data_IF_349019014725
#
_entry.id   IF_349019014725
#
_cell.length_a   1.000
_cell.length_b   1.000
_cell.length_c   1.000
_cell.angle_alpha   90.00
_cell.angle_beta   90.00
_cell.angle_gamma   90.00
#
_symmetry.space_group_name_H-M   'P 1'
#
loop_
_entity.id
_entity.type
_entity.pdbx_description
1 polymer ?
#
# COMPACT_ATOMS: atom_id res chain seq x y z
N UNK A 1 -9.70 -23.80 27.60
CA UNK A 1 -11.24 -22.93 26.71
C UNK A 1 -11.80 -23.48 26.53
N UNK A 2 -13.23 -23.49 26.87
CA UNK A 2 -14.64 -24.48 26.49
C UNK A 2 -14.58 -25.00 25.04
N UNK A 3 -14.76 -25.90 24.76
CA UNK A 3 -14.82 -26.27 23.50
C UNK A 3 -15.72 -25.31 22.48
N UNK A 4 -16.16 -24.49 21.44
CA UNK A 4 -16.60 -23.96 20.67
C UNK A 4 -17.32 -24.55 19.19
N UNK A 5 -17.13 -26.19 19.27
CA UNK A 5 -18.13 -26.51 17.83
C UNK A 5 -19.03 -27.29 18.85
N UNK A 6 -20.42 -27.35 17.95
CA UNK A 6 -21.32 -28.25 18.04
C UNK A 6 -21.69 -29.05 17.26
N UNK A 7 -21.02 -29.12 16.44
CA UNK A 7 -21.33 -30.17 15.52
C UNK A 7 -19.90 -30.42 14.00
N UNK A 8 -19.43 -30.88 13.64
CA UNK A 8 -18.95 -31.57 12.43
C UNK A 8 -19.20 -32.39 11.63
N UNK A 9 -19.35 -31.88 10.06
CA UNK A 9 -19.52 -32.36 9.07
C UNK A 9 -18.25 -33.21 7.94
N UNK A 10 -18.04 -33.87 7.64
CA UNK A 10 -16.63 -34.42 7.16
C UNK A 10 -17.57 -35.14 5.71
N UNK A 11 -16.84 -34.01 4.36
CA UNK A 11 -16.88 -34.67 3.51
C UNK A 11 -15.84 -35.39 2.54
N UNK A 12 -15.80 -36.05 2.57
CA UNK A 12 -13.96 -36.50 1.41
C UNK A 12 -14.75 -36.73 -0.17
N UNK A 13 -14.30 -36.15 -1.09
CA UNK A 13 -14.35 -36.23 -2.30
C UNK A 13 -13.45 -36.23 -3.14
N UNK A 14 -13.21 -37.24 -3.64
CA UNK A 14 -12.29 -37.84 -4.72
C UNK A 14 -12.12 -37.95 -5.73
N UNK A 15 -11.48 -36.51 -7.10
CA UNK A 15 -12.19 -36.78 -8.19
C UNK A 15 -10.55 -37.21 -9.32
N UNK A 16 -10.80 -37.91 -9.56
CA UNK A 16 -9.34 -38.74 -10.48
C UNK A 16 -8.28 -38.76 -9.12
N UNK A 17 -7.07 -37.68 -9.42
CA UNK A 17 -5.88 -37.69 -8.45
C UNK A 17 -6.30 -36.96 -7.52
N UNK A 18 -7.35 -36.31 -7.14
CA UNK A 18 -7.36 -35.16 -6.40
C UNK A 18 -8.25 -35.89 -5.43
N UNK A 19 -7.59 -35.05 -4.05
CA UNK A 19 -8.10 -35.99 -2.79
C UNK A 19 -8.59 -34.07 -2.40
N UNK A 20 -9.96 -33.83 -1.88
CA UNK A 20 -10.28 -32.88 -1.36
C UNK A 20 -10.80 -33.24 -0.16
N UNK A 21 -10.97 -32.60 1.02
CA UNK A 21 -11.59 -32.71 2.35
C UNK A 21 -12.41 -31.42 2.93
N UNK A 22 -13.64 -31.66 3.15
CA UNK A 22 -14.70 -30.57 3.42
C UNK A 22 -15.16 -30.87 4.66
N UNK A 23 -14.66 -29.74 5.54
CA UNK A 23 -15.49 -29.90 7.26
C UNK A 23 -16.05 -29.00 7.19
N UNK A 24 -17.24 -29.11 7.45
CA UNK A 24 -18.48 -28.14 7.78
C UNK A 24 -18.38 -27.83 9.31
N UNK A 25 -17.87 -26.77 9.88
CA UNK A 25 -18.18 -26.52 11.45
C UNK A 25 -19.92 -25.90 11.81
N UNK A 26 -20.43 -26.25 13.07
CA UNK A 26 -21.31 -25.12 13.71
C UNK A 26 -21.24 -24.63 14.59
N UNK A 27 -20.98 -23.09 15.00
CA UNK A 27 -20.42 -23.14 16.40
C UNK A 27 -22.56 -22.19 17.16
N UNK A 28 -22.28 -22.27 18.28
CA UNK A 28 -23.00 -22.50 19.13
C UNK A 28 -23.99 -21.06 19.10
N UNK A 29 -23.96 -20.47 17.91
CA UNK A 29 -24.72 -18.93 17.32
C UNK A 29 -25.01 -19.39 16.17
N UNK A 30 -24.85 -20.75 15.36
CA UNK A 30 -25.55 -21.02 14.11
C UNK A 30 -24.37 -20.42 13.33
N UNK A 31 -23.12 -19.66 13.29
CA UNK A 31 -22.49 -19.57 12.01
C UNK A 31 -22.05 -20.88 11.68
N UNK A 32 -21.69 -20.90 10.24
CA UNK A 32 -21.29 -21.60 9.35
C UNK A 32 -19.74 -21.36 9.02
N UNK A 33 -18.98 -22.40 9.12
CA UNK A 33 -17.41 -22.02 8.66
C UNK A 33 -17.09 -23.24 7.77
N UNK A 34 -16.69 -23.38 6.34
CA UNK A 34 -15.98 -24.11 6.11
C UNK A 34 -14.62 -23.80 5.42
N UNK A 35 -14.27 -24.88 5.61
CA UNK A 35 -13.08 -25.55 5.57
C UNK A 35 -12.65 -26.53 4.30
N UNK A 36 -11.90 -25.83 3.49
CA UNK A 36 -11.39 -26.79 2.39
C UNK A 36 -10.17 -27.07 2.26
N UNK A 37 -9.98 -28.60 2.48
CA UNK A 37 -8.67 -29.10 2.27
C UNK A 37 -8.03 -29.33 0.97
N UNK A 38 -6.97 -28.67 0.29
CA UNK A 38 -6.85 -29.28 -0.88
C UNK A 38 -5.48 -30.07 -0.71
N UNK A 39 -5.65 -31.56 -0.91
CA UNK A 39 -4.32 -32.28 -0.49
C UNK A 39 -3.26 -32.83 -2.29
N UNK A 40 -3.73 -32.28 -3.27
CA UNK A 40 -2.97 -32.32 -4.30
C UNK A 40 -1.72 -31.79 -4.47
N UNK A 41 -1.29 -31.18 -3.66
CA UNK A 41 0.06 -31.00 -3.56
C UNK A 41 1.10 -31.66 -2.15
N UNK A 42 0.17 -32.52 -1.46
CA UNK A 42 0.78 -32.92 0.35
C UNK A 42 1.28 -34.13 0.19
N UNK A 43 2.88 -33.91 -0.25
CA UNK A 43 3.33 -35.36 -0.10
C UNK A 43 4.15 -35.93 0.95
N UNK A 44 3.49 -36.66 1.71
CA UNK A 44 3.63 -37.30 3.30
C UNK A 44 4.11 -36.69 4.18
N UNK A 45 3.12 -35.15 4.52
CA UNK A 45 3.60 -34.43 5.39
C UNK A 45 2.53 -34.68 6.86
N UNK A 46 3.20 -34.28 8.06
CA UNK A 46 2.51 -34.65 9.11
C UNK A 46 1.43 -33.71 9.95
N UNK A 47 0.31 -33.87 9.45
CA UNK A 47 -0.24 -32.46 9.63
C UNK A 47 -0.58 -32.38 11.54
N UNK A 48 -0.51 -31.70 12.16
CA UNK A 48 -0.73 -30.89 13.38
C UNK A 48 -1.80 -29.79 14.38
N UNK A 49 -2.53 -30.03 15.30
CA UNK A 49 -3.22 -28.96 15.51
C UNK A 49 -2.68 -28.64 16.59
N UNK A 50 -2.36 -27.14 16.39
CA UNK A 50 -1.57 -26.45 17.69
C UNK A 50 -2.51 -25.06 17.47
N UNK A 51 -2.39 -24.78 19.03
CA UNK A 51 -3.58 -23.78 19.17
C UNK A 51 -4.87 -22.97 18.58
N UNK A 52 -5.39 -24.07 17.78
CA UNK A 52 -7.10 -23.81 17.38
C UNK A 52 -6.61 -23.64 16.16
N UNK A 53 -5.65 -24.16 15.43
CA UNK A 53 -5.39 -24.18 13.82
C UNK A 53 -4.89 -25.09 13.48
N UNK A 54 -4.78 -25.57 12.12
CA UNK A 54 -4.15 -27.01 11.24
C UNK A 54 -2.93 -26.68 10.90
N UNK A 55 -1.74 -26.77 11.15
CA UNK A 55 -0.25 -26.98 10.72
C UNK A 55 -0.19 -28.30 9.92
N UNK A 56 -0.12 -27.68 8.59
CA UNK A 56 0.61 -28.77 7.89
C UNK A 56 2.16 -27.85 7.78
N UNK A 57 3.64 -29.01 7.81
CA UNK A 57 4.72 -28.68 8.25
C UNK A 57 5.86 -29.28 7.38
N UNK A 58 6.74 -28.01 6.58
CA UNK A 58 7.51 -28.70 5.99
C UNK A 58 8.54 -28.18 6.36
N UNK A 59 9.13 -27.91 7.76
CA UNK A 59 10.23 -27.24 8.86
C UNK A 59 9.19 -26.32 9.62
N UNK A 60 9.76 -25.13 10.28
CA UNK A 60 9.86 -24.32 11.48
C UNK A 60 8.64 -23.50 11.28
N UNK A 61 8.15 -22.71 9.70
CA UNK A 61 7.09 -22.35 9.62
C UNK A 61 5.71 -22.59 9.72
N UNK A 62 5.21 -21.64 9.74
CA UNK A 62 3.45 -21.96 9.09
C UNK A 62 3.00 -20.80 8.35
N UNK A 63 2.63 -21.23 7.21
CA UNK A 63 1.83 -20.83 6.07
C UNK A 63 0.35 -20.78 6.61
N UNK A 64 0.23 -18.95 6.38
CA UNK A 64 -1.70 -18.69 6.22
C UNK A 64 -2.01 -18.37 5.27
N UNK A 65 -3.50 -19.20 4.95
CA UNK A 65 -4.50 -18.49 4.16
C UNK A 65 -5.85 -18.41 4.21
N UNK A 66 -6.25 -17.74 3.24
CA UNK A 66 -7.20 -16.52 3.37
C UNK A 66 -9.01 -16.57 3.12
N UNK A 67 -9.22 -15.42 3.26
CA UNK A 67 -11.04 -15.56 2.96
C UNK A 67 -11.62 -15.56 1.55
N UNK A 68 -12.65 -16.43 1.05
CA UNK A 68 -13.48 -16.55 0.00
C UNK A 68 -14.94 -16.40 0.43
N UNK A 69 -15.31 -15.28 0.04
CA UNK A 69 -16.96 -15.05 0.01
C UNK A 69 -17.49 -14.47 -1.10
N UNK A 70 -19.00 -14.85 -1.28
CA UNK A 70 -19.84 -14.51 -1.90
C UNK A 70 -19.85 -15.31 -3.49
N UNK A 71 -18.87 -15.88 -4.19
CA UNK A 71 -19.21 -17.23 -5.31
C UNK A 71 -19.31 -18.48 -4.63
N UNK A 72 -18.82 -19.05 -3.50
CA UNK A 72 -18.90 -20.12 -3.11
C UNK A 72 -20.28 -20.44 -2.47
N UNK A 73 -20.57 -19.59 -1.47
CA UNK A 73 -21.89 -19.56 -0.93
C UNK A 73 -23.12 -19.30 -1.73
N UNK A 74 -23.10 -19.40 -3.13
CA UNK A 74 -24.16 -19.25 -4.28
C UNK A 74 -23.81 -20.53 -5.30
N UNK A 75 -22.80 -21.05 -5.47
CA UNK A 75 -22.50 -22.65 -5.40
C UNK A 75 -23.22 -23.16 -4.51
N UNK A 76 -22.72 -23.56 -3.30
CA UNK A 76 -23.00 -24.54 -2.75
C UNK A 76 -24.68 -24.17 -2.08
N UNK A 77 -25.54 -23.13 -1.98
CA UNK A 77 -26.93 -23.36 -2.03
C UNK A 77 -27.68 -23.85 -3.21
N UNK A 78 -26.83 -23.91 -4.42
CA UNK A 78 -27.45 -24.35 -5.52
C UNK A 78 -27.04 -26.12 -5.43
N UNK A 79 -26.32 -26.25 -5.16
CA UNK A 79 -25.68 -27.70 -4.42
C UNK A 79 -26.93 -28.22 -3.30
N UNK A 80 -26.81 -27.52 -2.32
CA UNK A 80 -28.18 -27.82 -1.27
C UNK A 80 -29.32 -28.02 -1.82
N UNK A 81 -29.55 -26.76 -3.01
CA UNK A 81 -31.09 -27.47 -3.36
C UNK A 81 -31.17 -28.37 -4.38
N UNK A 82 -30.15 -28.95 -5.20
CA UNK A 82 -29.85 -30.11 -5.64
C UNK A 82 -30.50 -31.27 -4.96
N UNK A 83 -29.50 -31.42 -4.10
CA UNK A 83 -29.01 -32.79 -2.92
C UNK A 83 -30.28 -32.56 -2.39
N UNK A 84 -31.36 -31.66 -1.77
CA UNK A 84 -32.66 -31.40 -1.33
C UNK A 84 -33.51 -32.39 -2.68
N UNK A 85 -33.46 -31.98 -3.76
CA UNK A 85 -34.23 -32.06 -4.93
C UNK A 85 -34.01 -34.03 -4.85
N UNK A 86 -32.93 -34.44 -5.04
CA UNK A 86 -32.17 -35.61 -5.03
C UNK A 86 -32.84 -36.44 -3.89
N UNK A 87 -32.32 -36.08 -2.61
CA UNK A 87 -33.47 -36.89 -1.72
C UNK A 87 -34.77 -37.03 -1.70
N UNK A 88 -35.49 -35.95 -2.38
CA UNK A 88 -36.77 -35.87 -2.51
C UNK A 88 -37.65 -36.77 -3.54
N UNK A 89 -36.74 -37.50 -4.17
CA UNK A 89 -36.35 -38.09 -5.46
C UNK A 89 -36.32 -39.80 -4.98
N UNK A 90 -35.00 -39.62 -3.67
CA UNK A 90 -35.23 -41.14 -3.06
C UNK A 90 -36.43 -41.29 -2.16
N UNK A 91 -36.47 -40.68 -1.75
CA UNK A 91 -37.89 -40.84 -0.94
C UNK A 91 -39.29 -41.44 -1.22
N UNK A 92 -39.20 -40.65 -2.70
CA UNK A 92 -40.32 -41.23 -3.54
C UNK A 92 -40.38 -42.55 -4.03
N UNK A 93 -39.11 -43.27 -4.31
CA UNK A 93 -38.71 -44.63 -4.72
C UNK A 93 -38.58 -45.68 -3.30
N UNK A 94 -38.53 -45.29 -1.58
CA UNK A 94 -39.11 -46.31 -1.06
C UNK A 94 -40.22 -46.57 -0.82
N UNK A 95 -41.39 -45.56 -1.06
CA UNK A 95 -42.55 -45.88 -1.56
C UNK A 95 -43.54 -46.13 -2.56
N UNK A 96 -43.33 -47.70 -2.94
CA UNK A 96 -43.86 -48.29 -3.90
C UNK A 96 -44.62 -47.86 -4.83
N UNK A 97 -44.71 -46.80 -5.60
CA UNK A 97 -45.17 -46.32 -6.42
C UNK A 97 -45.24 -45.93 -8.04
N UNK A 98 -46.41 -46.21 -8.35
CA UNK A 98 -46.34 -46.22 -9.96
C UNK A 98 -45.29 -45.79 -10.83
N UNK A 99 -44.26 -46.85 -11.21
CA UNK A 99 -43.56 -46.08 -12.03
C UNK A 99 -43.52 -45.31 -13.24
N UNK A 100 -44.70 -45.25 -14.28
CA UNK A 100 -45.11 -44.55 -14.93
C UNK A 100 -45.41 -42.83 -14.93
N UNK A 101 -45.86 -42.65 -13.43
CA UNK A 101 -46.79 -41.08 -12.94
C UNK A 101 -45.20 -40.33 -12.59
N UNK A 102 -44.33 -40.86 -12.04
CA UNK A 102 -43.38 -39.91 -11.48
C UNK A 102 -42.17 -39.64 -12.20
N UNK A 103 -41.73 -40.58 -13.76
CA UNK A 103 -41.19 -40.39 -14.80
C UNK A 103 -41.30 -38.74 -15.26
N UNK A 104 -43.08 -38.55 -15.63
CA UNK A 104 -43.70 -37.75 -16.66
C UNK A 104 -43.85 -36.27 -15.92
N UNK A 105 -43.73 -36.62 -14.43
CA UNK A 105 -43.86 -35.07 -13.45
C UNK A 105 -41.93 -35.09 -13.76
N UNK A 106 -41.16 -35.81 -13.62
CA UNK A 106 -39.68 -35.29 -13.66
C UNK A 106 -39.34 -34.66 -15.05
N UNK A 107 -40.25 -35.01 -16.15
CA UNK A 107 -40.04 -34.66 -17.69
C UNK A 107 -40.46 -33.42 -17.69
N UNK A 108 -41.43 -32.81 -17.43
CA UNK A 108 -42.55 -31.83 -17.05
C UNK A 108 -41.79 -30.74 -16.08
N UNK A 109 -40.98 -31.21 -15.24
CA UNK A 109 -39.79 -30.32 -14.81
C UNK A 109 -38.73 -29.71 -14.91
N UNK A 110 -38.30 -30.84 -15.77
CA UNK A 110 -36.70 -30.28 -16.26
C UNK A 110 -37.46 -29.40 -17.87
N UNK A 111 -38.33 -29.78 -18.49
CA UNK A 111 -39.08 -29.19 -19.77
C UNK A 111 -39.36 -27.89 -18.86
N UNK A 112 -40.11 -27.72 -17.61
CA UNK A 112 -40.51 -25.92 -17.07
C UNK A 112 -38.95 -25.96 -16.68
N UNK A 113 -38.20 -26.26 -16.31
CA UNK A 113 -36.82 -25.81 -15.57
C UNK A 113 -35.73 -24.92 -17.06
N UNK A 114 -35.98 -25.79 -18.42
CA UNK A 114 -35.44 -25.56 -19.55
C UNK A 114 -36.41 -24.19 -20.24
N UNK A 115 -37.44 -23.73 -20.11
CA UNK A 115 -37.99 -22.80 -20.83
C UNK A 115 -38.04 -21.74 -19.79
N UNK A 116 -37.40 -21.44 -18.34
CA UNK A 116 -37.12 -20.42 -17.48
C UNK A 116 -35.61 -19.98 -17.97
N UNK A 117 -34.80 -20.87 -18.29
CA UNK A 117 -33.29 -20.63 -19.01
C UNK A 117 -33.36 -20.29 -20.68
N UNK A 118 -34.18 -20.60 -20.91
CA UNK A 118 -34.26 -19.77 -22.72
C UNK A 118 -34.88 -18.28 -22.89
N UNK A 119 -35.47 -17.79 -21.43
CA UNK A 119 -36.29 -16.27 -21.00
C UNK A 119 -35.23 -15.52 -20.69
N UNK A 120 -33.87 -15.88 -20.28
CA UNK A 120 -33.05 -14.98 -19.97
C UNK A 120 -31.86 -14.24 -21.05
N UNK A 121 -32.32 -14.71 -22.40
CA UNK A 121 -31.70 -13.99 -23.19
C UNK A 121 -32.11 -13.02 -24.35
N UNK A 122 -32.23 -11.92 -24.35
CA UNK A 122 -32.84 -10.68 -24.96
C UNK A 122 -34.25 -9.79 -24.56
N UNK A 123 -34.19 -9.64 -23.41
CA UNK A 123 -35.03 -8.45 -23.23
C UNK A 123 -33.97 -6.88 -23.48
N UNK A 124 -34.90 -6.31 -24.91
CA UNK A 124 -35.37 -4.70 -24.92
C UNK A 124 -35.41 -4.37 -23.90
N UNK A 125 -35.03 -3.72 -22.90
CA UNK A 125 -35.52 -2.87 -22.13
C UNK A 125 -35.39 -1.07 -22.66
N UNK A 126 -36.98 -0.95 -23.20
CA UNK A 126 -37.68 0.42 -23.15
C UNK A 126 -37.12 1.05 -21.80
N UNK A 127 -36.09 1.77 -21.77
CA UNK A 127 -35.45 2.80 -21.13
C UNK A 127 -37.13 3.86 -21.16
N UNK A 128 -37.38 4.13 -20.01
CA UNK A 128 -38.31 5.17 -19.26
C UNK A 128 -36.94 6.37 -19.01
N UNK A 129 -36.63 6.66 -19.78
CA UNK A 129 -35.81 7.60 -19.78
C UNK A 129 -35.94 8.91 -18.78
N UNK A 130 -35.63 8.85 -17.36
CA UNK A 130 -35.05 9.38 -16.22
C UNK A 130 -33.47 8.67 -16.06
N UNK A 131 -33.00 9.26 -17.42
CA UNK A 131 -31.41 9.54 -17.45
C UNK A 131 -30.93 10.30 -16.10
N UNK A 132 -30.79 10.24 -14.95
CA UNK A 132 -30.31 10.66 -14.27
C UNK A 132 -28.99 10.16 -14.79
N UNK A 133 -28.05 11.37 -15.01
CA UNK A 133 -26.86 10.74 -16.01
C UNK A 133 -25.75 10.39 -14.79
N UNK A 134 -25.28 8.92 -15.04
CA UNK A 134 -24.45 8.12 -14.26
C UNK A 134 -23.07 8.59 -14.26
N UNK A 135 -22.80 9.78 -12.97
CA UNK A 135 -21.23 10.48 -13.09
C UNK A 135 -20.49 9.26 -13.49
N UNK A 136 -19.49 9.40 -14.15
CA UNK A 136 -18.92 8.80 -14.76
C UNK A 136 -17.68 8.74 -12.78
N UNK A 137 -18.14 6.71 -12.82
CA UNK A 137 -17.01 6.48 -11.26
C UNK A 137 -16.50 5.14 -11.91
N UNK A 138 -15.15 5.52 -10.64
CA UNK A 138 -14.05 4.30 -10.73
C UNK A 138 -13.57 4.04 -9.80
N UNK A 139 -13.05 2.63 -9.19
CA UNK A 139 -12.61 1.92 -8.39
C UNK A 139 -11.35 2.05 -8.10
N UNK A 140 -10.61 2.42 -6.85
CA UNK A 140 -9.11 2.37 -6.49
C UNK A 140 -8.94 1.56 -5.49
N UNK A 141 -8.39 0.74 -5.41
CA UNK A 141 -7.52 0.06 -4.77
C UNK A 141 -6.23 0.21 -4.00
N UNK A 142 -6.57 0.09 -2.58
CA UNK A 142 -5.17 0.81 -1.91
C UNK A 142 -5.19 0.21 -0.47
N UNK A 143 -4.26 1.05 0.10
CA UNK A 143 -3.83 0.07 1.45
C UNK A 143 -5.05 -0.66 2.28
N UNK A 144 -6.27 0.28 2.01
CA UNK A 144 -7.38 -0.55 3.10
C UNK A 144 -8.57 -0.56 2.35
N UNK A 145 -8.18 -1.09 1.11
CA UNK A 145 -9.48 -1.94 0.47
C UNK A 145 -9.73 -1.12 -1.14
N UNK A 146 -11.06 -1.15 -0.90
CA UNK A 146 -11.31 -0.51 -2.28
C UNK A 146 -12.18 0.62 -2.36
N UNK A 147 -12.39 1.73 -3.09
CA UNK A 147 -13.06 2.78 -2.43
C UNK A 147 -13.09 3.28 -4.13
N UNK A 148 -14.43 3.61 -4.24
CA UNK A 148 -15.56 4.13 -5.49
C UNK A 148 -15.50 6.06 -5.23
N UNK A 149 -14.41 6.44 -6.19
CA UNK A 149 -14.79 8.01 -6.72
C UNK A 149 -15.52 8.21 -7.52
N UNK A 150 -16.50 9.27 -7.45
CA UNK A 150 -17.32 9.79 -8.85
C UNK A 150 -16.92 10.84 -9.13
N UNK A 151 -17.03 11.07 -10.65
CA UNK A 151 -16.44 11.74 -11.36
C UNK A 151 -14.86 11.96 -10.75
N UNK A 152 -14.40 13.59 -11.65
CA UNK A 152 -13.26 14.04 -11.37
C UNK A 152 -13.17 14.92 -9.94
N UNK A 153 -12.83 14.49 -8.67
CA UNK A 153 -12.86 15.22 -7.30
C UNK A 153 -12.47 16.84 -7.50
N UNK A 154 -13.00 17.77 -6.90
CA UNK A 154 -12.45 19.10 -7.01
C UNK A 154 -12.07 19.32 -6.20
N UNK A 155 -12.42 19.00 -4.70
CA UNK A 155 -12.09 19.39 -3.55
C UNK A 155 -11.19 18.35 -2.59
N UNK A 156 -9.64 17.70 -2.89
CA UNK A 156 -9.23 17.12 -2.70
C UNK A 156 -8.45 17.46 -1.38
N UNK A 157 -8.55 16.75 -0.72
CA UNK A 157 -7.68 17.05 0.99
C UNK A 157 -6.13 16.16 0.88
N UNK A 158 -5.23 16.57 1.28
CA UNK A 158 -4.13 15.20 0.97
C UNK A 158 -3.16 15.21 2.46
N UNK A 159 -3.47 14.35 3.28
CA UNK A 159 -2.38 14.70 4.27
C UNK A 159 -1.22 13.75 4.80
N UNK A 160 -0.35 13.68 3.19
CA UNK A 160 0.88 13.77 3.61
C UNK A 160 1.74 14.97 2.81
N UNK A 161 2.91 15.44 3.16
CA UNK A 161 3.60 16.57 2.30
C UNK A 161 3.64 15.73 0.60
N UNK A 162 4.58 14.56 0.75
CA UNK A 162 4.87 13.72 -0.57
C UNK A 162 3.27 13.83 -1.50
N UNK A 163 2.56 13.28 -0.73
CA UNK A 163 1.20 13.52 -1.75
C UNK A 163 0.95 14.84 -2.47
N UNK A 164 1.16 15.49 -1.37
CA UNK A 164 0.69 17.26 -1.99
C UNK A 164 1.65 17.69 -3.36
N UNK A 165 2.58 17.23 -3.06
CA UNK A 165 3.76 17.35 -3.96
C UNK A 165 2.74 16.55 -5.44
N UNK A 166 2.81 15.17 -5.31
CA UNK A 166 1.82 13.97 -6.56
C UNK A 166 1.03 15.22 -6.97
N UNK A 167 -0.51 15.55 -6.32
CA UNK A 167 -1.33 16.22 -6.57
C UNK A 167 -0.98 17.95 -7.44
N UNK A 168 0.06 18.92 -6.93
CA UNK A 168 0.57 19.44 -7.58
C UNK A 168 1.24 19.43 -8.96
N UNK A 169 2.01 18.30 -8.99
CA UNK A 169 2.78 17.73 -10.47
C UNK A 169 1.82 17.43 -11.50
N UNK A 170 0.19 17.23 -11.51
CA UNK A 170 -0.77 16.54 -11.88
C UNK A 170 -1.55 17.89 -12.09
N UNK A 171 -1.36 19.38 -11.84
CA UNK A 171 -2.20 20.46 -11.55
C UNK A 171 -3.17 20.61 -11.05
N UNK A 172 -2.85 19.59 -10.26
CA UNK A 172 -4.36 19.65 -8.79
C UNK A 172 -3.90 20.36 -7.47
N UNK A 173 -4.44 21.60 -7.19
CA UNK A 173 -4.19 21.98 -5.72
C UNK A 173 -5.18 21.66 -4.65
N UNK A 174 -4.92 21.23 -3.97
CA UNK A 174 -5.53 20.66 -2.59
C UNK A 174 -6.00 21.51 -1.97
N UNK A 175 -7.40 21.34 -1.48
CA UNK A 175 -7.97 22.68 -0.16
C UNK A 175 -7.82 22.13 0.91
N UNK A 176 -7.08 21.41 1.09
CA UNK A 176 -6.34 21.09 2.59
C UNK A 176 -4.86 20.50 2.18
N UNK A 177 -3.84 20.73 2.79
CA UNK A 177 -3.22 19.95 3.27
C UNK A 177 -2.47 19.94 4.86
N UNK A 178 -1.44 19.17 5.39
CA UNK A 178 -0.93 18.85 6.73
C UNK A 178 0.38 20.02 6.54
N UNK A 179 0.79 20.41 7.80
CA UNK A 179 1.65 21.30 7.79
C UNK A 179 3.36 20.54 7.29
N UNK A 180 4.27 21.47 6.29
CA UNK A 180 5.30 20.89 6.26
C UNK A 180 6.09 20.53 7.93
N UNK A 181 6.48 19.16 7.74
CA UNK A 181 7.26 18.93 8.88
C UNK A 181 8.79 19.83 8.85
N UNK A 182 8.94 20.72 8.36
CA UNK A 182 10.22 21.41 8.51
C UNK A 182 9.92 22.78 7.77
N UNK A 183 10.02 24.01 8.30
CA UNK A 183 9.94 25.51 7.52
C UNK A 183 8.75 26.08 8.81
N UNK A 184 8.47 27.15 8.19
CA UNK A 184 7.20 28.19 9.05
C UNK A 184 5.44 27.98 8.50
N UNK A 185 5.88 27.80 7.03
CA UNK A 185 4.07 27.96 6.30
C UNK A 185 3.81 26.81 5.93
N UNK A 186 5.24 26.75 4.24
CA UNK A 186 5.00 25.68 3.58
C UNK A 186 6.30 25.58 3.07
N UNK A 187 6.66 24.51 2.54
CA UNK A 187 7.87 23.82 2.39
C UNK A 187 8.53 25.15 1.05
N UNK A 188 9.73 25.83 0.21
CA UNK A 188 9.89 26.97 -0.01
C UNK A 188 9.51 26.32 -1.91
N UNK A 189 9.89 25.14 -2.38
CA UNK A 189 9.23 24.47 -3.45
C UNK A 189 7.83 24.52 -3.92
N UNK A 190 6.81 24.69 -2.61
CA UNK A 190 5.61 24.38 -2.56
C UNK A 190 4.77 25.79 -2.34
N UNK A 191 5.51 26.54 -1.69
CA UNK A 191 4.60 27.71 -1.16
C UNK A 191 3.78 28.76 -2.30
N UNK A 192 4.21 28.89 -3.59
CA UNK A 192 3.64 29.42 -4.35
C UNK A 192 2.30 28.85 -4.62
N UNK A 193 2.21 27.83 -4.93
CA UNK A 193 1.09 26.70 -5.54
C UNK A 193 0.23 26.51 -4.59
N UNK A 194 0.88 26.57 -2.78
CA UNK A 194 -0.06 26.27 -1.66
C UNK A 194 -1.02 27.12 -1.17
N UNK A 195 -0.57 28.79 -1.52
CA UNK A 195 -0.83 29.52 -0.48
C UNK A 195 -2.55 30.07 -0.05
N UNK A 196 -3.01 29.63 -0.87
CA UNK A 196 -4.44 29.49 -0.56
C UNK A 196 -5.51 27.94 0.24
N UNK A 197 -4.43 27.17 0.15
CA UNK A 197 -4.23 25.51 1.00
C UNK A 197 -4.42 25.90 1.95
N UNK A 198 -5.55 25.43 2.99
CA UNK A 198 -5.78 25.20 4.07
C UNK A 198 -4.87 23.98 4.97
N UNK A 199 -4.34 24.43 5.81
CA UNK A 199 -3.90 23.65 6.40
C UNK A 199 -4.99 22.26 8.09
N UNK A 200 -4.59 21.45 8.24
CA UNK A 200 -5.56 20.13 8.50
C UNK A 200 -5.20 19.79 9.15
N UNK A 201 -3.78 20.23 10.43
CA UNK A 201 -3.31 19.55 10.91
C UNK A 201 -1.86 18.99 10.67
N UNK A 202 -1.23 18.16 11.38
CA UNK A 202 0.94 17.66 10.91
C UNK A 202 -0.11 16.19 10.80
N UNK A 203 1.29 15.77 9.76
CA UNK A 203 0.85 14.35 9.17
C UNK A 203 1.01 13.07 10.13
N UNK A 204 1.34 13.71 11.66
CA UNK A 204 1.01 12.75 12.66
C UNK A 204 -0.13 13.27 13.61
N UNK A 205 -0.88 14.55 13.43
CA UNK A 205 -2.12 14.58 13.81
C UNK A 205 -2.67 15.70 12.82
N UNK A 206 -3.86 15.04 12.75
CA UNK A 206 -4.84 15.59 11.67
C UNK A 206 -5.61 16.19 12.59
N UNK A 207 -6.54 16.86 12.30
CA UNK A 207 -7.26 17.85 12.63
C UNK A 207 -8.50 17.13 11.89
N UNK A 208 -9.11 16.61 12.34
CA UNK A 208 -10.36 15.82 11.56
C UNK A 208 -11.45 17.37 11.34
N UNK A 209 -11.64 18.06 12.71
CA UNK A 209 -12.76 19.19 12.17
C UNK A 209 -12.05 20.23 11.00
N UNK A 210 -11.01 20.27 10.84
CA UNK A 210 -10.58 21.23 10.16
C UNK A 210 -11.19 19.92 8.40
N UNK A 211 -10.20 18.84 8.68
CA UNK A 211 -11.11 18.52 7.30
C UNK A 211 -12.12 18.55 7.04
N UNK A 212 -13.54 17.96 7.95
CA UNK A 212 -14.80 18.33 8.21
C UNK A 212 -15.15 18.97 7.58
N UNK A 213 -15.03 20.31 7.66
CA UNK A 213 -15.20 22.25 7.46
C UNK A 213 -15.22 22.60 5.56
N UNK A 214 -13.88 21.72 5.12
CA UNK A 214 -13.61 21.93 3.91
C UNK A 214 -14.36 21.28 3.10
N UNK A 215 -15.22 20.12 3.57
CA UNK A 215 -16.09 19.75 2.84
C UNK A 215 -15.44 18.77 1.78
N UNK A 216 -14.64 17.90 1.22
CA UNK A 216 -13.74 17.36 0.76
C UNK A 216 -14.95 16.09 0.06
N UNK A 217 -14.48 16.28 -1.17
CA UNK A 217 -14.76 14.48 -2.20
C UNK A 217 -14.19 13.59 -2.58
N UNK A 218 -12.67 14.04 -1.69
CA UNK A 218 -11.66 12.59 -1.78
C UNK A 218 -10.52 13.17 -0.73
N UNK A 219 -10.57 12.01 0.18
CA UNK A 219 -9.66 12.91 0.88
C UNK A 219 -8.27 11.65 0.98
N UNK A 220 -6.98 11.92 0.81
CA UNK A 220 -5.91 10.80 0.47
C UNK A 220 -5.25 10.70 1.71
N UNK A 221 -4.28 9.71 2.04
CA UNK A 221 -3.78 9.82 3.32
C UNK A 221 -2.79 8.35 2.49
N UNK A 222 -2.27 7.68 3.92
CA UNK A 222 -1.24 6.78 3.95
C UNK A 222 -1.10 5.99 5.66
N UNK A 223 -1.40 4.82 5.06
CA UNK A 223 -1.71 4.10 6.30
C UNK A 223 -0.89 3.77 7.25
N UNK A 224 0.24 3.95 7.20
CA UNK A 224 1.72 3.80 7.81
C UNK A 224 1.58 5.35 8.87
N UNK A 225 0.76 6.18 8.69
CA UNK A 225 0.08 7.27 9.61
C UNK A 225 -0.77 7.59 9.81
N UNK A 226 -2.03 7.15 9.27
CA UNK A 226 -3.56 7.67 9.46
C UNK A 226 -4.43 6.33 9.62
N UNK A 227 -3.84 4.82 9.73
CA UNK A 227 -4.42 4.05 9.67
C UNK A 227 -5.57 3.86 10.59
N UNK A 228 -5.32 4.26 12.05
CA UNK A 228 -6.28 4.52 13.19
C UNK A 228 -7.37 5.48 12.90
N UNK A 229 -7.53 6.63 12.07
CA UNK A 229 -8.21 7.29 11.89
C UNK A 229 -8.65 7.38 10.35
N UNK A 230 -8.71 6.29 9.76
CA UNK A 230 -9.48 5.90 8.52
C UNK A 230 -10.68 5.80 8.47
N UNK A 231 -11.83 5.42 9.52
CA UNK A 231 -13.02 5.09 9.54
C UNK A 231 -13.33 6.12 9.63
N UNK A 232 -12.87 7.27 10.49
CA UNK A 232 -13.30 8.62 10.81
C UNK A 232 -13.53 9.72 9.58
N UNK A 233 -12.05 9.15 8.61
CA UNK A 233 -11.96 9.91 7.31
C UNK A 233 -12.56 9.63 6.53
N UNK A 234 -12.88 8.34 6.38
CA UNK A 234 -13.95 8.16 5.37
C UNK A 234 -14.96 8.41 5.45
N UNK A 235 -15.75 7.96 6.88
CA UNK A 235 -17.05 8.58 7.52
C UNK A 235 -17.36 10.47 6.10
N UNK A 236 -16.20 11.47 6.03
CA UNK A 236 -16.06 12.48 5.83
C UNK A 236 -16.32 12.63 4.53
N UNK A 237 -15.55 11.77 3.50
CA UNK A 237 -15.31 11.78 2.09
C UNK A 237 -15.05 10.36 1.62
N UNK A 238 -15.07 9.48 0.32
CA UNK A 238 -14.18 9.00 -0.12
C UNK A 238 -13.15 8.76 0.48
N UNK A 239 -12.21 7.69 0.89
CA UNK A 239 -10.55 7.85 1.38
C UNK A 239 -9.76 6.63 0.98
N UNK A 240 -8.96 7.37 0.61
CA UNK A 240 -7.74 6.34 -0.50
C UNK A 240 -6.72 6.47 0.49
N UNK A 241 -5.68 5.56 1.30
CA UNK A 241 -4.47 5.25 1.39
C UNK A 241 -3.78 4.63 0.69
N UNK A 242 -2.06 5.52 0.85
CA UNK A 242 -0.96 4.45 0.05
C UNK A 242 -0.64 3.76 1.36
N UNK A 243 0.05 2.60 0.74
CA UNK A 243 0.32 1.90 2.43
C UNK A 243 1.57 1.98 3.64
N UNK A 244 2.73 2.96 2.49
CA UNK A 244 4.20 3.21 3.48
C UNK A 244 4.50 4.70 2.78
N UNK A 245 5.13 5.02 3.56
CA UNK A 245 6.56 6.26 2.92
C UNK A 245 7.60 5.95 2.41
N UNK A 246 8.83 5.71 3.17
CA UNK A 246 9.92 4.65 3.04
C UNK A 246 10.33 5.44 1.41
N UNK A 247 10.92 4.22 0.63
CA UNK A 247 11.62 4.57 -0.80
C UNK A 247 10.65 4.30 -1.22
N UNK A 248 8.72 4.34 -0.98
CA UNK A 248 7.54 4.15 -2.07
C UNK A 248 7.16 5.35 -3.02
N UNK A 249 7.70 6.26 -2.70
CA UNK A 249 6.97 7.80 -3.08
C UNK A 249 6.92 7.57 -4.81
N UNK A 250 7.37 6.98 -5.42
CA UNK A 250 6.69 6.36 -6.63
C UNK A 250 5.53 6.06 -7.12
N UNK A 251 5.43 4.79 -6.30
CA UNK A 251 4.49 4.23 -6.05
C UNK A 251 3.11 5.02 -5.51
N UNK A 252 3.09 5.58 -4.30
CA UNK A 252 2.80 6.65 -3.98
C UNK A 252 1.91 7.59 -4.85
N UNK A 253 2.95 8.40 -5.69
CA UNK A 253 2.77 8.99 -6.70
C UNK A 253 1.73 8.38 -7.79
N UNK A 254 1.81 7.36 -7.70
CA UNK A 254 0.97 6.69 -9.03
C UNK A 254 -0.66 6.40 -8.47
N UNK A 255 0.12 6.09 -7.15
CA UNK A 255 -1.85 5.56 -6.21
C UNK A 255 -2.78 6.73 -6.71
N UNK A 256 -1.57 8.65 -6.05
CA UNK A 256 -2.64 9.49 -5.70
C UNK A 256 -2.69 9.75 -7.04
N UNK A 257 -2.20 10.13 -8.30
CA UNK A 257 -2.64 10.75 -9.28
C UNK A 257 -3.76 10.10 -9.98
N UNK A 258 -3.96 8.75 -9.90
CA UNK A 258 -4.65 7.60 -10.28
C UNK A 258 -6.46 8.17 -9.65
N UNK A 259 -5.85 8.45 -8.28
CA UNK A 259 -7.05 8.92 -7.59
C UNK A 259 -7.64 10.08 -7.59
N UNK A 260 -6.98 10.96 -8.31
CA UNK A 260 -7.84 12.17 -8.41
C UNK A 260 -7.58 12.36 -10.45
N UNK A 261 -8.18 10.87 -10.73
CA UNK A 261 -8.44 11.34 -12.34
C UNK A 261 -7.45 11.50 -13.33
N UNK A 262 -5.66 11.84 -12.85
CA UNK A 262 -4.98 12.35 -13.60
C UNK A 262 -3.50 11.54 -13.74
N UNK A 263 -4.18 9.93 -14.14
CA UNK A 263 -3.26 9.03 -14.45
C UNK A 263 -1.86 9.45 -15.69
N UNK A 264 -2.35 9.98 -16.93
CA UNK A 264 -1.78 10.33 -18.19
C UNK A 264 -1.11 11.23 -17.61
N UNK A 265 -1.21 12.01 -16.81
CA UNK A 265 -0.16 13.45 -16.31
C UNK A 265 0.83 13.12 -15.35
N UNK A 266 0.23 11.90 -14.91
CA UNK A 266 1.13 11.22 -13.54
C UNK A 266 2.10 10.52 -14.07
N UNK A 267 1.85 9.77 -15.46
CA UNK A 267 2.31 9.08 -15.95
C UNK A 267 3.94 9.58 -17.24
N UNK A 268 2.76 10.27 -17.34
CA UNK A 268 4.08 11.08 -18.12
C UNK A 268 5.12 12.04 -17.30
N UNK A 269 4.66 12.54 -15.54
CA UNK A 269 5.36 13.47 -15.23
C UNK A 269 6.43 11.98 -14.94
N UNK A 270 6.64 10.83 -14.43
CA UNK A 270 7.51 9.79 -13.85
C UNK A 270 8.51 9.75 -15.26
N UNK A 271 7.43 9.64 -16.69
CA UNK A 271 8.44 9.25 -17.56
C UNK A 271 9.81 10.83 -18.00
N UNK A 272 9.43 12.07 -17.55
CA UNK A 272 9.81 13.13 -17.34
C UNK A 272 11.12 12.78 -16.64
N UNK A 273 10.63 12.19 -15.15
CA UNK A 273 11.78 11.63 -14.38
C UNK A 273 13.31 11.13 -14.81
N UNK A 274 12.41 9.94 -15.19
CA UNK A 274 13.64 8.69 -15.73
C UNK A 274 14.26 9.16 -17.04
N UNK A 275 13.51 10.04 -17.55
CA UNK A 275 14.50 11.09 -18.97
C UNK A 275 15.35 11.65 -18.49
N UNK A 276 15.14 12.51 -17.78
CA UNK A 276 16.42 13.42 -16.93
C UNK A 276 17.34 12.09 -16.47
N UNK A 277 16.97 11.43 -15.32
CA UNK A 277 17.88 10.46 -14.71
C UNK A 277 19.02 9.87 -15.92
N UNK A 278 18.14 9.17 -17.17
CA UNK A 278 18.97 8.88 -18.09
C UNK A 278 20.13 9.73 -18.57
N UNK A 279 19.85 10.76 -18.82
CA UNK A 279 20.62 12.07 -19.21
C UNK A 279 21.69 12.33 -18.30
N UNK A 280 21.43 11.86 -16.92
CA UNK A 280 22.03 12.15 -15.99
C UNK A 280 23.37 11.05 -15.69
N UNK A 281 23.11 10.02 -16.36
CA UNK A 281 23.43 8.93 -16.34
C UNK A 281 24.71 9.21 -17.19
N UNK A 282 24.28 9.38 -17.93
CA UNK A 282 25.09 9.87 -19.10
C UNK A 282 26.52 10.78 -18.89
N UNK A 283 26.33 11.86 -18.18
CA UNK A 283 27.34 13.10 -17.50
C UNK A 283 27.99 12.14 -16.95
N UNK A 284 27.23 11.86 -15.81
CA UNK A 284 28.34 11.09 -14.58
C UNK A 284 29.36 10.34 -14.93
N UNK A 285 29.08 9.11 -15.85
CA UNK A 285 30.12 8.12 -16.13
C UNK A 285 30.29 7.40 -14.89
N UNK A 286 31.75 7.59 -14.92
CA UNK A 286 32.65 6.29 -14.32
C UNK A 286 31.93 6.81 -12.22
N UNK A 287 31.72 8.24 -12.12
CA UNK A 287 31.34 8.70 -11.48
C UNK A 287 30.24 8.01 -10.01
N UNK A 288 29.71 6.72 -11.00
CA UNK A 288 28.72 6.39 -10.91
C UNK A 288 28.91 5.21 -10.11
N UNK A 289 30.40 5.24 -10.25
CA UNK A 289 31.04 3.97 -9.27
C UNK A 289 31.78 4.18 -7.88
N UNK A 290 31.16 5.62 -7.61
CA UNK A 290 31.20 6.17 -6.16
C UNK A 290 30.25 5.34 -5.40
N UNK A 291 30.96 5.21 -4.12
CA UNK A 291 29.94 4.53 -2.88
C UNK A 291 29.42 6.05 -2.02
N UNK A 292 28.23 6.57 -2.49
CA UNK A 292 27.52 7.51 -2.06
C UNK A 292 27.16 6.79 -1.06
N UNK A 293 27.56 8.02 0.68
CA UNK A 293 26.99 7.88 2.10
C UNK A 293 25.54 8.83 2.64
N UNK A 294 24.72 8.21 3.40
CA UNK A 294 23.91 9.41 3.41
C UNK A 294 23.66 9.02 5.24
N UNK A 295 23.92 10.39 5.78
CA UNK A 295 24.16 10.24 7.50
C UNK A 295 22.61 11.60 7.69
N UNK A 296 22.25 11.09 8.74
CA UNK A 296 20.57 12.22 9.62
C UNK A 296 21.07 12.10 11.03
N UNK A 297 21.73 13.44 11.12
CA UNK A 297 21.19 13.99 12.84
C UNK A 297 20.47 14.48 13.00
N UNK A 298 19.53 13.88 13.93
CA UNK A 298 18.35 14.07 14.39
C UNK A 298 18.19 13.93 16.00
N UNK A 299 17.84 15.43 16.64
CA UNK A 299 18.29 14.89 18.47
C UNK A 299 18.01 13.82 19.27
N UNK A 300 19.24 13.41 19.72
CA UNK A 300 19.69 12.22 20.61
C UNK A 300 19.15 10.94 19.67
N UNK A 301 20.02 10.65 18.38
CA UNK A 301 19.80 9.83 17.73
C UNK A 301 20.83 10.34 16.34
N UNK A 302 21.68 9.42 15.84
CA UNK A 302 22.35 9.53 14.32
C UNK A 302 21.73 8.25 13.77
N UNK A 303 21.73 8.43 12.14
CA UNK A 303 21.05 7.41 11.46
C UNK A 303 21.90 7.39 10.32
N UNK A 304 22.07 6.06 9.92
CA UNK A 304 22.65 5.81 8.21
C UNK A 304 21.54 5.55 7.57
N UNK A 305 21.33 6.13 6.46
CA UNK A 305 20.43 5.61 5.45
C UNK A 305 20.40 4.84 4.77
N UNK A 306 19.69 4.20 4.12
CA UNK A 306 19.60 2.41 3.53
C UNK A 306 18.92 2.84 1.99
N UNK A 307 18.66 2.01 1.38
CA UNK A 307 18.19 1.61 0.05
C UNK A 307 16.68 2.37 0.30
N UNK A 308 15.64 1.89 0.88
CA UNK A 308 14.56 1.80 1.54
C UNK A 308 14.21 3.27 2.07
N UNK A 309 15.06 4.23 1.68
CA UNK A 309 14.60 5.31 2.17
C UNK A 309 14.46 6.37 0.70
N UNK A 310 13.85 7.95 1.14
CA UNK A 310 13.24 8.36 -0.71
C UNK A 310 14.80 9.17 -1.36
N UNK A 311 16.28 9.64 -0.29
CA UNK A 311 17.26 9.59 -0.90
C UNK A 311 18.00 8.30 -1.45
N UNK A 312 17.64 6.96 -0.76
CA UNK A 312 18.02 5.39 -0.88
C UNK A 312 17.64 5.29 -2.66
N UNK A 313 16.06 5.41 -3.04
CA UNK A 313 15.78 5.25 -3.97
C UNK A 313 16.17 6.24 -4.90
N UNK A 314 16.15 7.81 -4.54
CA UNK A 314 16.39 8.62 -5.71
C UNK A 314 17.53 8.34 -6.30
N UNK A 315 19.21 7.94 -5.25
CA UNK A 315 20.47 7.81 -5.67
C UNK A 315 20.26 5.96 -6.46
N UNK A 316 19.83 5.57 -6.04
CA UNK A 316 19.39 3.84 -6.55
C UNK A 316 18.93 3.98 -8.13
N UNK A 317 18.08 5.52 -8.43
CA UNK A 317 17.42 5.42 -9.56
C UNK A 317 18.80 6.25 -10.50
N UNK A 318 19.46 6.83 -9.95
CA UNK A 318 20.60 7.59 -11.04
C UNK A 318 21.60 6.45 -11.13
N UNK A 319 21.90 5.68 -10.27
CA UNK A 319 22.78 4.11 -10.28
C UNK A 319 24.04 4.49 -9.63
N UNK A 320 23.96 5.08 -8.76
CA UNK A 320 25.27 5.47 -7.68
C UNK A 320 24.88 4.30 -6.75
N UNK A 321 26.87 3.48 -6.31
CA UNK A 321 26.66 2.50 -5.38
C UNK A 321 26.34 3.32 -4.09
N UNK A 322 26.35 2.03 -3.07
CA UNK A 322 26.12 2.35 -1.57
C UNK A 322 27.64 1.53 -1.28
N UNK A 323 27.88 2.34 -0.17
CA UNK A 323 28.47 1.87 1.44
C UNK A 323 27.59 0.30 1.52
N UNK A 324 28.69 -0.70 1.89
CA UNK A 324 28.06 -2.12 2.13
C UNK A 324 27.08 -2.18 3.23
N UNK A 325 26.93 -0.96 4.44
CA UNK A 325 26.02 -1.46 5.06
C UNK A 325 24.97 -0.29 5.15
N UNK A 326 24.98 0.29 4.17
CA UNK A 326 23.46 1.21 3.33
C UNK A 326 23.60 0.31 1.89
N UNK A 327 24.12 -0.62 1.31
CA UNK A 327 23.28 -1.35 0.29
C UNK A 327 22.59 -2.13 0.61
N UNK A 328 21.66 -2.36 1.51
CA UNK A 328 20.78 -2.74 2.14
C UNK A 328 19.34 -2.59 1.62
N UNK A 329 17.97 -3.28 1.52
CA UNK A 329 16.67 -2.46 1.10
C UNK A 329 16.24 -2.64 2.36
N UNK A 330 16.70 -1.88 3.42
CA UNK A 330 16.06 -1.64 4.89
C UNK A 330 16.20 0.25 4.74
N UNK A 331 15.14 0.46 5.82
CA UNK A 331 15.44 2.24 6.03
C UNK A 331 16.13 2.90 6.02
N UNK A 332 16.88 2.05 7.44
CA UNK A 332 18.14 2.98 8.32
C UNK A 332 18.66 2.06 9.31
N UNK A 333 19.70 2.43 9.11
CA UNK A 333 20.49 2.11 10.81
C UNK A 333 20.16 2.98 11.47
N UNK A 334 19.87 2.84 12.63
CA UNK A 334 19.52 3.87 14.13
C UNK A 334 20.32 3.11 15.30
N UNK A 335 20.52 4.18 15.81
CA UNK A 335 21.04 4.04 17.20
C UNK A 335 22.59 4.38 17.03
N UNK A 336 23.03 4.59 15.97
CA UNK A 336 24.92 4.92 15.95
C UNK A 336 25.31 5.23 16.81
N UNK A 337 26.44 4.81 17.33
CA UNK A 337 27.38 5.32 18.60
C UNK A 337 28.71 6.14 17.48
N UNK A 338 29.35 6.98 18.45
CA UNK A 338 30.72 7.25 17.81
C UNK A 338 31.91 6.21 17.52
N UNK A 339 31.97 5.03 18.06
CA UNK A 339 32.49 3.73 17.88
C UNK A 339 32.42 3.32 16.23
N UNK A 340 31.06 3.64 15.93
CA UNK A 340 30.74 3.25 14.75
C UNK A 340 30.38 4.34 13.42
N UNK A 341 30.96 5.64 13.91
CA UNK A 341 31.86 6.50 12.82
C UNK A 341 32.01 5.62 11.47
N UNK A 342 33.27 4.79 11.66
CA UNK A 342 33.56 4.07 10.40
C UNK A 342 32.68 3.40 9.14
N UNK A 343 31.46 3.14 9.62
CA UNK A 343 30.54 2.70 9.29
C UNK A 343 29.52 4.15 7.87
N UNK A 344 29.95 4.87 8.28
CA UNK A 344 29.68 5.86 7.76
C UNK A 344 30.06 6.13 6.53
N UNK A 345 31.49 5.97 6.12
CA UNK A 345 32.12 5.93 5.14
C UNK A 345 32.03 5.54 3.64
N UNK A 346 32.42 6.71 2.90
CA UNK A 346 31.69 6.49 1.86
C UNK A 346 33.06 7.10 0.62
N UNK A 347 33.00 7.39 -0.52
CA UNK A 347 33.50 8.40 -1.39
C UNK A 347 32.94 9.58 -1.10
N UNK A 348 31.78 9.68 -1.08
CA UNK A 348 30.66 10.75 -0.49
C UNK A 348 30.45 10.77 0.54
N UNK A 349 30.26 11.43 1.46
CA UNK A 349 29.05 11.67 2.34
C UNK A 349 27.67 12.79 2.58
N UNK A 350 26.91 12.70 2.22
CA UNK A 350 25.99 13.75 2.12
C UNK A 350 25.51 13.83 3.86
N UNK A 351 25.18 14.56 4.30
CA UNK A 351 24.46 14.54 5.34
C UNK A 351 23.24 15.88 5.65
N UNK A 352 22.32 15.38 6.51
CA UNK A 352 21.02 16.67 6.84
C UNK A 352 20.82 16.39 7.96
N UNK A 353 20.79 17.30 8.94
CA UNK A 353 19.81 17.75 9.90
C UNK A 353 18.57 17.67 10.58
N UNK A 354 17.72 17.62 11.66
CA UNK A 354 16.32 17.75 11.65
C UNK A 354 16.15 18.78 12.57
N UNK A 355 16.39 19.81 12.74
CA UNK A 355 16.07 20.91 13.75
C UNK A 355 14.99 21.68 13.26
N UNK A 356 14.27 21.18 12.36
CA UNK A 356 13.11 22.26 12.09
C UNK A 356 11.82 21.54 12.82
N UNK A 357 11.67 20.53 13.80
CA UNK A 357 10.89 20.53 15.09
C UNK A 357 10.65 22.35 15.83
N UNK A 358 10.14 22.85 15.73
CA UNK A 358 9.93 24.29 16.44
C UNK A 358 10.88 24.23 17.85
N UNK A 359 10.91 23.04 18.77
CA UNK A 359 10.86 22.67 20.27
C UNK A 359 11.87 22.36 20.35
N UNK A 360 12.57 22.01 19.49
CA UNK A 360 14.08 21.19 19.14
C UNK A 360 15.78 21.79 19.52
N UNK A 361 15.76 23.22 19.83
CA UNK A 361 16.64 24.25 20.02
C UNK A 361 18.15 23.75 18.95
N UNK A 362 17.84 23.72 17.68
CA UNK A 362 18.95 22.91 17.10
C UNK A 362 19.97 21.84 17.42
N UNK A 363 18.94 20.67 18.09
CA UNK A 363 19.91 20.00 19.11
C UNK A 363 20.56 18.85 17.66
N UNK A 364 20.08 18.22 16.56
CA UNK A 364 20.88 18.22 15.29
C UNK A 364 21.27 18.31 14.51
N UNK A 365 21.72 20.14 14.50
CA UNK A 365 22.73 20.31 14.09
C UNK A 365 23.96 20.71 14.60
N UNK A 366 23.70 20.72 16.22
CA UNK A 366 24.77 20.79 17.32
C UNK A 366 25.59 19.33 17.70
N UNK A 367 24.48 18.44 16.93
CA UNK A 367 24.93 17.07 17.04
C UNK A 367 25.81 16.44 15.75
N UNK A 368 25.55 17.34 15.06
CA UNK A 368 25.74 16.85 13.25
C UNK A 368 27.41 17.93 13.74
N UNK A 369 27.98 18.75 13.93
CA UNK A 369 29.30 19.55 14.74
C UNK A 369 29.89 18.59 15.25
N UNK A 370 29.03 18.16 16.23
CA UNK A 370 30.35 17.72 17.43
C UNK A 370 30.47 16.21 16.78
N UNK A 371 29.78 15.23 15.91
CA UNK A 371 30.05 14.06 15.20
C UNK A 371 31.18 14.46 13.97
N UNK A 372 31.29 15.62 13.03
CA UNK A 372 31.84 15.74 11.98
C UNK A 372 33.23 16.80 12.77
N UNK A 373 33.13 17.27 13.53
CA UNK A 373 34.68 17.48 14.44
C UNK A 373 35.10 16.46 14.85
N UNK A 374 34.79 15.24 15.12
CA UNK A 374 35.11 14.23 16.14
C UNK A 374 36.50 13.26 15.07
N UNK A 375 37.27 13.00 16.05
CA UNK A 375 38.63 12.75 15.13
C UNK A 375 38.08 11.34 14.70
N UNK A 376 37.50 10.47 14.94
CA UNK A 376 37.09 9.23 14.11
C UNK A 376 36.71 9.89 12.62
N UNK A 377 35.32 10.67 12.92
CA UNK A 377 35.21 11.27 11.48
C UNK A 377 35.54 11.70 10.54
N UNK A 378 37.17 12.91 11.15
CA UNK A 378 38.24 13.24 10.38
C UNK A 378 39.14 12.12 9.90
N UNK A 379 39.23 10.99 10.27
CA UNK A 379 39.42 9.93 9.53
C UNK A 379 38.69 9.03 8.36
N UNK A 380 37.79 9.36 8.52
CA UNK A 380 37.14 8.73 7.41
C UNK A 380 37.37 9.36 5.94
N UNK A 381 37.78 8.48 5.20
CA UNK A 381 38.30 8.30 3.62
C UNK A 381 37.49 10.32 2.67
N UNK A 382 35.97 9.52 2.63
CA UNK A 382 35.63 10.95 2.22
C UNK A 382 36.01 12.57 3.08
N UNK A 383 36.24 12.28 4.48
CA UNK A 383 36.45 13.57 5.22
C UNK A 383 37.77 14.10 4.70
N UNK A 384 38.58 13.38 4.69
CA UNK A 384 40.20 13.44 3.96
C UNK A 384 40.17 13.91 2.82
N UNK A 385 38.77 13.86 1.99
CA UNK A 385 38.80 13.95 0.16
C UNK A 385 38.36 15.57 0.61
N UNK A 386 37.87 15.97 1.10
CA UNK A 386 37.09 17.48 1.28
C UNK A 386 35.32 17.00 0.95
N UNK A 387 34.82 15.23 0.88
CA UNK A 387 33.89 15.14 0.20
C UNK A 387 32.37 14.99 1.02
N UNK A 388 32.50 15.64 2.29
CA UNK A 388 31.71 15.87 2.76
C UNK A 388 30.67 16.85 3.00
N UNK A 389 29.35 17.10 2.77
CA UNK A 389 28.64 17.60 2.15
C UNK A 389 27.13 17.94 3.24
N UNK A 390 27.15 18.96 3.84
CA UNK A 390 25.56 19.01 4.46
C UNK A 390 24.87 19.68 3.26
N UNK A 391 23.66 19.06 3.50
CA UNK A 391 22.58 18.64 1.80
C UNK A 391 21.13 19.51 3.12
N UNK A 392 20.03 19.96 2.44
CA UNK A 392 18.55 20.07 2.67
C UNK A 392 17.92 19.15 2.90
N UNK A 393 17.69 18.81 3.90
CA UNK A 393 16.91 17.89 4.68
C UNK A 393 15.19 18.15 4.03
N UNK A 394 14.77 18.81 3.69
CA UNK A 394 13.48 18.86 2.95
C UNK A 394 13.84 18.38 1.93
N UNK A 395 14.83 18.57 1.04
CA UNK A 395 14.90 18.35 -0.31
C UNK A 395 15.64 16.75 -0.02
N UNK A 396 16.72 16.53 0.67
CA UNK A 396 16.73 15.09 0.60
C UNK A 396 16.14 14.18 1.42
N UNK A 397 15.41 14.26 2.24
CA UNK A 397 14.49 13.19 3.12
C UNK A 397 13.05 13.96 3.34
N UNK A 398 11.88 15.25 3.55
CA UNK A 398 11.46 15.39 4.64
C UNK A 398 10.02 15.77 3.46
N UNK A 399 10.16 16.21 2.67
CA UNK A 399 9.22 16.50 1.14
C UNK A 399 9.22 15.46 0.94
N UNK A 400 9.83 14.63 -0.07
CA UNK A 400 9.56 12.81 -0.21
C UNK A 400 8.74 12.49 -1.08
N UNK A 401 8.65 13.90 -2.40
CA UNK A 401 7.88 13.83 -3.83
C UNK A 401 8.55 13.82 -4.81
N UNK A 402 7.85 13.52 -6.09
CA UNK A 402 8.57 14.01 -7.21
C UNK A 402 9.43 15.46 -7.24
N UNK A 403 9.01 16.57 -6.65
CA UNK A 403 9.26 17.69 -7.32
C UNK A 403 10.62 17.66 -6.39
N UNK A 404 10.87 17.38 -4.97
CA UNK A 404 11.51 17.25 -3.83
C UNK A 404 12.47 16.17 -4.51
N UNK A 405 12.56 15.37 -5.36
CA UNK A 405 13.25 14.23 -6.17
C UNK A 405 14.04 14.96 -7.02
N UNK A 406 13.10 15.83 -7.70
CA UNK A 406 13.50 16.69 -9.29
C UNK A 406 14.72 17.82 -8.39
N UNK A 407 14.27 18.23 -7.65
CA UNK A 407 15.62 19.16 -6.66
C UNK A 407 17.14 18.36 -6.33
N UNK A 408 16.21 17.25 -5.86
CA UNK A 408 17.60 16.40 -5.40
C UNK A 408 18.53 16.09 -6.52
N UNK A 409 17.71 15.44 -7.27
CA UNK A 409 18.52 15.55 -9.15
C UNK A 409 19.46 17.03 -9.21
N UNK A 410 18.82 17.97 -9.36
CA UNK A 410 19.61 19.20 -9.34
C UNK A 410 20.55 19.31 -8.08
N UNK A 411 20.75 19.24 -6.84
CA UNK A 411 22.15 19.02 -6.28
C UNK A 411 22.77 17.97 -6.60
N UNK A 412 22.64 16.51 -6.88
CA UNK A 412 23.65 15.75 -7.65
C UNK A 412 24.20 16.23 -8.46
N UNK A 413 23.59 17.25 -9.56
CA UNK A 413 24.18 17.95 -10.60
C UNK A 413 25.14 18.71 -10.30
N UNK A 414 24.94 19.71 -8.94
CA UNK A 414 25.80 20.18 -8.55
C UNK A 414 27.00 20.24 -7.59
N UNK A 415 26.90 18.59 -7.22
CA UNK A 415 27.54 18.19 -6.39
C UNK A 415 28.67 17.36 -7.38
N UNK A 416 28.37 16.76 -8.78
CA UNK A 416 29.37 15.46 -9.35
C UNK A 416 29.63 16.27 -10.31
N UNK A 417 29.17 17.50 -11.01
CA UNK A 417 29.36 17.96 -12.78
C UNK A 417 29.70 19.11 -12.40
N UNK A 418 29.90 19.69 -10.90
CA UNK A 418 30.30 21.11 -11.26
C UNK A 418 31.31 21.56 -10.26
#
# INVERSE_FOLDING_TARGET
>A
MKSIIEHVSILLLRWRHVFVLLMLFVDWNNNYFLMVIDFSNVSNEKMRIKDGYICISNGDECLNYMYLKSFLIYVLTICKICIILLNVIDNHFQLGGHMTRTKNMLILCIMLLMVIIAGCGKEEKKENDTSVKAKDSYSIKHAMGETTVNGTPKKVVILTNEGAEALLAVGVTPVGTTKPRAGDEWYPHLAKELKDTKVVGTERDINLEAVMKLKPDLIIGNKMRHEKIYEQLNEIAPTVYAETLRGDWKENFTLYTKAVNKEKEGQKAIEDYKKRIEGMKEKLGDKLNSKVSIIRFVPGDVRIYQKNSFSGVVLNDVGFKRPPLQDKDEFAIKGITKEQIPNMDGDYIFYFTSDKDADKNNEGTTLAKEWTEDPLFKQLQASKDNKVFQVDEVIWNTAGGIKAANLMLDDIEKYFLK
#
